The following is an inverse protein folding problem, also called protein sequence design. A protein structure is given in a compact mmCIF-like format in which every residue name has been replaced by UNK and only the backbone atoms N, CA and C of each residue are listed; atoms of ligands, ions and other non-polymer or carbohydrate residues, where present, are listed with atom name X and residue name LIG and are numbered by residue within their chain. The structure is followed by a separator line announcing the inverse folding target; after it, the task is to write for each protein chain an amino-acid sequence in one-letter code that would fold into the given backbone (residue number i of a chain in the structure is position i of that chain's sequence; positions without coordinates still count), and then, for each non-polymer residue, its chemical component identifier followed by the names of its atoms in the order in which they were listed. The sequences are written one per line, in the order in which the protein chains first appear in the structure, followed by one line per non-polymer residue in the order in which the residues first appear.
data_IF_551418048110
#
_entry.id   IF_551418048110
#
_cell.length_a   1.000
_cell.length_b   1.000
_cell.length_c   1.000
_cell.angle_alpha   90.00
_cell.angle_beta   90.00
_cell.angle_gamma   90.00
#
_symmetry.space_group_name_H-M   'P 1'
#
loop_
_entity.id
_entity.type
_entity.pdbx_description
1 polymer ?
#
# COMPACT_ATOMS: atom_id res chain seq x y z
N UNK A 1 -12.47 -13.09 22.02
CA UNK A 1 -11.21 -12.60 21.54
C UNK A 1 -11.40 -13.11 19.96
N UNK A 2 -10.11 -12.05 19.40
CA UNK A 2 -10.17 -11.22 18.27
C UNK A 2 -9.25 -11.69 17.53
N UNK A 3 -8.90 -12.78 17.35
CA UNK A 3 -8.20 -14.05 16.53
C UNK A 3 -9.18 -14.30 15.32
N UNK A 4 -8.42 -14.15 13.82
CA UNK A 4 -9.25 -14.49 12.78
C UNK A 4 -9.24 -16.29 12.95
N UNK A 5 -10.25 -16.87 12.76
CA UNK A 5 -10.43 -18.13 12.85
C UNK A 5 -11.13 -18.57 11.55
N UNK A 6 -11.04 -19.19 10.48
CA UNK A 6 -11.25 -19.32 9.36
C UNK A 6 -12.74 -20.25 9.13
N UNK A 7 -12.90 -20.99 10.45
CA UNK A 7 -13.97 -21.63 10.81
C UNK A 7 -15.17 -21.26 11.06
N UNK A 8 -14.87 -19.55 11.51
CA UNK A 8 -15.99 -18.90 12.18
C UNK A 8 -16.19 -17.71 10.97
N UNK A 9 -15.71 -17.12 10.63
CA UNK A 9 -15.87 -16.70 9.02
C UNK A 9 -16.70 -17.23 8.09
N UNK A 10 -16.71 -18.73 7.92
CA UNK A 10 -17.23 -19.02 6.73
C UNK A 10 -18.33 -19.32 7.24
N UNK A 11 -18.63 -20.41 8.73
CA UNK A 11 -19.92 -21.01 8.85
C UNK A 11 -20.97 -19.65 9.48
N UNK A 12 -20.55 -18.49 10.07
CA UNK A 12 -21.50 -17.43 10.60
C UNK A 12 -21.35 -15.93 10.17
N UNK A 13 -20.48 -15.68 8.89
CA UNK A 13 -20.68 -14.83 8.20
C UNK A 13 -20.50 -13.47 8.90
N UNK A 14 -19.63 -13.30 9.37
CA UNK A 14 -19.06 -12.33 10.13
C UNK A 14 -17.96 -11.55 9.66
N UNK A 15 -18.45 -10.70 8.29
CA UNK A 15 -17.68 -10.02 7.60
C UNK A 15 -17.11 -8.46 8.21
N UNK A 16 -17.50 -8.11 9.64
CA UNK A 16 -16.93 -7.03 9.77
C UNK A 16 -15.79 -7.28 10.74
N UNK A 17 -15.45 -8.49 10.89
CA UNK A 17 -14.11 -9.35 11.73
C UNK A 17 -12.91 -8.49 10.51
N UNK A 18 -13.76 -8.77 9.12
CA UNK A 18 -12.38 -9.08 8.36
C UNK A 18 -11.92 -7.41 8.45
N UNK A 19 -12.85 -6.34 8.28
CA UNK A 19 -12.36 -5.16 8.74
C UNK A 19 -11.67 -4.64 9.42
N UNK A 20 -12.16 -5.17 11.51
CA UNK A 20 -11.78 -4.95 12.29
C UNK A 20 -10.07 -5.46 12.58
N UNK A 21 -9.99 -6.44 11.73
CA UNK A 21 -8.42 -7.06 12.23
C UNK A 21 -7.86 -6.26 11.50
N UNK A 22 -7.87 -5.11 9.96
CA UNK A 22 -7.01 -4.24 9.81
C UNK A 22 -6.85 -2.95 10.57
N UNK A 23 -7.74 -2.84 11.12
CA UNK A 23 -7.91 -1.53 12.18
C UNK A 23 -7.44 -2.09 13.55
N UNK A 24 -6.66 -3.29 13.44
CA UNK A 24 -5.86 -3.78 14.82
C UNK A 24 -4.14 -3.65 14.66
N UNK A 25 -3.67 -2.66 14.79
CA UNK A 25 -1.86 -2.95 14.83
C UNK A 25 -1.40 -3.44 15.42
N UNK A 26 -2.39 -3.82 16.61
CA UNK A 26 -1.29 -4.11 17.81
C UNK A 26 -1.94 -3.67 19.45
N UNK A 27 -1.37 -4.23 20.49
CA UNK A 27 -1.95 -3.26 21.61
C UNK A 27 -1.06 -2.37 21.95
N UNK A 28 -1.11 -1.27 22.99
CA UNK A 28 -0.42 0.06 23.00
C UNK A 28 0.87 -0.13 23.22
N UNK A 29 2.55 -0.31 22.44
CA UNK A 29 3.57 -0.57 23.12
C UNK A 29 4.13 0.21 22.07
N UNK A 30 5.80 0.46 22.41
CA UNK A 30 6.31 1.04 22.06
C UNK A 30 6.60 0.19 20.31
N UNK A 31 6.63 -0.83 20.38
CA UNK A 31 6.41 -1.16 18.87
C UNK A 31 4.94 -1.42 17.85
N UNK A 32 4.40 -1.00 18.74
CA UNK A 32 3.03 -0.44 18.46
C UNK A 32 3.45 1.30 17.43
N UNK A 33 4.38 2.17 18.65
CA UNK A 33 4.16 3.46 18.31
C UNK A 33 5.19 3.42 16.60
N UNK A 34 6.14 2.33 16.54
CA UNK A 34 7.05 2.73 15.94
C UNK A 34 6.44 2.28 14.36
N UNK A 35 5.20 1.26 14.40
CA UNK A 35 4.81 0.95 13.42
C UNK A 35 3.73 2.18 13.04
N UNK A 36 3.19 2.89 13.69
CA UNK A 36 2.46 4.43 13.54
C UNK A 36 3.02 5.57 13.11
N UNK A 37 4.34 5.57 13.74
CA UNK A 37 5.22 6.51 13.27
C UNK A 37 5.83 6.39 11.69
N UNK A 38 6.11 4.62 11.04
CA UNK A 38 6.17 4.36 10.21
C UNK A 38 5.16 5.15 8.82
N UNK A 39 4.14 4.22 9.44
CA UNK A 39 2.77 5.35 8.55
C UNK A 39 2.72 6.66 8.50
N UNK A 40 2.81 7.43 9.72
CA UNK A 40 2.95 8.78 9.79
C UNK A 40 3.86 9.28 8.43
N UNK A 41 5.05 8.98 8.43
CA UNK A 41 6.08 9.47 7.90
C UNK A 41 6.43 8.83 6.60
N UNK A 42 6.01 7.60 6.19
CA UNK A 42 5.75 7.04 4.45
C UNK A 42 4.23 7.23 3.94
N UNK A 43 3.37 7.19 4.55
CA UNK A 43 1.77 6.75 4.05
C UNK A 43 1.62 8.40 3.49
N UNK A 44 1.51 9.52 4.22
CA UNK A 44 1.22 10.92 4.13
C UNK A 44 1.83 11.67 2.45
N UNK A 45 3.42 11.12 2.97
CA UNK A 45 3.92 11.69 1.38
C UNK A 45 3.87 11.05 0.48
N UNK A 46 3.34 9.74 0.72
CA UNK A 46 3.08 8.53 -0.35
C UNK A 46 1.70 8.92 -1.52
N UNK A 47 0.44 9.76 -0.25
CA UNK A 47 -0.48 10.18 -0.58
C UNK A 47 -0.41 11.81 -1.61
N UNK A 48 0.22 12.03 -1.00
CA UNK A 48 0.64 13.85 -1.37
C UNK A 48 1.99 14.16 -1.97
N UNK A 49 2.19 12.74 -2.67
CA UNK A 49 3.32 12.76 -3.82
C UNK A 49 2.54 12.28 -5.19
N UNK A 50 2.79 10.86 -4.83
CA UNK A 50 2.30 10.32 -6.36
C UNK A 50 0.78 10.12 -6.51
N UNK A 51 0.46 9.97 -5.32
CA UNK A 51 -1.35 9.69 -5.34
C UNK A 51 -2.27 11.14 -5.08
N UNK A 52 -1.52 11.93 -5.65
CA UNK A 52 -2.25 13.54 -5.74
C UNK A 52 -3.62 13.88 -6.25
N UNK A 53 -4.42 14.02 -6.24
CA UNK A 53 -5.52 14.56 -6.47
C UNK A 53 -6.16 12.66 -7.17
N UNK A 54 -5.75 11.67 -6.24
CA UNK A 54 -6.36 10.39 -6.64
C UNK A 54 -6.44 9.70 -5.64
N UNK A 55 -6.56 10.03 -4.68
CA UNK A 55 -6.89 9.62 -3.12
C UNK A 55 -7.69 8.24 -3.76
N UNK A 56 -8.78 8.31 -4.48
CA UNK A 56 -9.24 6.72 -4.85
C UNK A 56 -8.53 5.69 -5.17
N UNK A 57 -7.17 5.85 -5.94
CA UNK A 57 -6.34 4.95 -6.13
C UNK A 57 -5.51 4.36 -5.04
N UNK A 58 -5.05 5.18 -3.90
CA UNK A 58 -4.13 5.27 -2.61
C UNK A 58 -5.58 4.32 -1.97
N UNK A 59 -6.78 4.57 -2.09
CA UNK A 59 -7.67 3.75 -1.19
C UNK A 59 -7.53 2.00 -1.49
N UNK A 60 -7.95 2.37 -3.38
CA UNK A 60 -7.91 0.91 -4.15
C UNK A 60 -6.77 0.12 -3.90
N UNK A 61 -5.24 0.75 -3.69
CA UNK A 61 -4.19 -0.44 -3.34
C UNK A 61 -4.17 -0.68 -1.88
N UNK A 62 -4.68 -0.15 -0.80
CA UNK A 62 -4.81 -0.69 0.58
C UNK A 62 -6.13 -1.66 0.52
N UNK A 63 -7.56 -1.33 -0.77
CA UNK A 63 -8.39 -2.76 -0.63
C UNK A 63 -7.76 -3.66 -1.34
N UNK A 64 -7.04 -3.82 -2.43
CA UNK A 64 -6.36 -4.98 -3.41
C UNK A 64 -5.17 -5.20 -1.86
N UNK A 65 -4.44 -4.71 -1.10
CA UNK A 65 -3.47 -5.67 -0.37
C UNK A 65 -4.07 -6.31 0.97
N UNK A 66 -5.31 -5.44 1.04
CA UNK A 66 -6.11 -6.14 1.93
C UNK A 66 -6.75 -7.06 1.60
N UNK A 67 -7.39 -7.77 -0.01
CA UNK A 67 -7.67 -8.44 -0.50
C UNK A 67 -6.70 -9.99 -0.62
N UNK A 68 -5.61 -9.27 -1.03
CA UNK A 68 -4.65 -10.63 -0.88
C UNK A 68 -3.85 -10.94 0.30
N UNK A 69 -3.87 -10.15 1.38
CA UNK A 69 -3.51 -10.85 2.41
C UNK A 69 -4.67 -11.51 3.41
N UNK A 70 -5.94 -11.34 2.80
CA UNK A 70 -6.94 -12.02 3.18
C UNK A 70 -7.35 -13.32 2.59
N UNK A 71 -6.75 -13.56 1.11
CA UNK A 71 -6.44 -14.62 -0.01
C UNK A 71 -5.44 -15.39 1.34
N UNK A 72 -4.11 -14.43 1.12
CA UNK A 72 -3.11 -15.56 1.79
C UNK A 72 -3.21 -16.32 3.12
N UNK A 73 -4.20 -15.41 3.68
CA UNK A 73 -4.39 -15.94 5.19
C UNK A 73 -5.53 -17.39 5.05
N UNK A 74 -6.16 -17.15 3.94
CA UNK A 74 -7.10 -18.13 3.80
C UNK A 74 -6.51 -19.45 3.29
N UNK A 75 -5.28 -19.62 2.39
CA UNK A 75 -4.53 -20.68 1.92
C UNK A 75 -3.71 -21.17 2.76
N UNK A 76 -3.44 -20.38 3.68
CA UNK A 76 -1.94 -20.54 4.74
C UNK A 76 -2.88 -20.72 6.37
N UNK A 77 -3.53 -20.85 6.59
CA UNK A 77 -4.16 -20.99 8.16
C UNK A 77 -3.06 -21.29 9.10
N UNK A 78 -1.87 -21.96 8.76
CA UNK A 78 -0.94 -22.33 9.26
C UNK A 78 0.12 -20.82 9.69
N UNK A 79 -0.13 -19.86 9.33
CA UNK A 79 0.94 -18.42 9.43
C UNK A 79 0.42 -18.17 10.65
N UNK A 80 -1.09 -18.79 11.28
CA UNK A 80 -1.92 -17.49 12.89
C UNK A 80 -1.72 -16.08 12.42
N UNK A 81 -1.94 -15.58 11.48
CA UNK A 81 -1.90 -14.03 10.83
C UNK A 81 -3.02 -13.91 11.79
N UNK A 82 -2.62 -13.55 13.24
CA UNK A 82 -3.84 -12.75 13.74
C UNK A 82 -4.19 -11.41 14.16
N UNK A 83 -3.68 -10.53 13.02
CA UNK A 83 -3.61 -8.80 12.59
C UNK A 83 -3.03 -8.63 11.55
N UNK A 84 -4.05 -8.38 10.60
CA UNK A 84 -3.28 -8.30 9.32
C UNK A 84 -3.01 -6.39 8.76
N UNK A 85 -3.47 -5.43 10.06
CA UNK A 85 -3.04 -4.40 10.19
C UNK A 85 -1.55 -4.13 10.02
N UNK A 86 -0.88 -4.86 10.98
CA UNK A 86 0.89 -5.05 10.31
C UNK A 86 1.47 -5.44 9.15
N UNK A 87 1.16 -6.35 8.72
CA UNK A 87 1.63 -6.65 6.65
C UNK A 87 1.24 -5.60 6.21
N UNK A 88 -0.61 -4.95 6.24
CA UNK A 88 -0.92 -3.79 5.12
C UNK A 88 0.14 -2.81 5.15
N UNK A 89 0.47 -2.24 6.79
CA UNK A 89 1.70 -0.57 6.92
C UNK A 89 3.05 -1.08 5.86
N UNK A 90 3.72 -2.61 6.06
CA UNK A 90 4.63 -2.94 5.16
C UNK A 90 4.32 -2.77 3.46
N UNK A 91 2.90 -2.86 3.05
CA UNK A 91 2.72 -2.94 1.80
C UNK A 91 3.13 -1.56 1.70
N UNK A 92 2.42 -0.35 2.22
CA UNK A 92 2.47 0.96 2.26
C UNK A 92 3.61 1.55 2.26
N UNK A 93 4.72 0.92 3.09
CA UNK A 93 6.34 1.26 3.06
C UNK A 93 6.80 0.84 2.12
N UNK A 94 6.61 -0.64 1.61
CA UNK A 94 7.18 -1.01 0.38
C UNK A 94 6.90 -0.41 -0.95
N UNK A 95 5.48 0.51 -1.00
CA UNK A 95 5.08 0.70 -2.35
C UNK A 95 5.85 2.31 -2.15
N UNK A 96 6.21 2.80 -1.01
CA UNK A 96 6.81 4.24 -1.10
C UNK A 96 8.05 3.75 -1.39
N UNK A 97 8.25 3.16 -1.09
CA UNK A 97 10.00 2.50 -0.94
C UNK A 97 10.07 2.57 -2.48
N UNK A 98 9.43 1.77 -3.55
CA UNK A 98 9.37 1.75 -4.74
C UNK A 98 9.00 3.16 -6.11
N UNK A 99 8.35 4.21 -4.65
CA UNK A 99 8.23 5.24 -5.59
C UNK A 99 8.91 6.18 -5.53
N UNK A 100 9.71 5.96 -4.34
CA UNK A 100 11.10 7.32 -3.72
C UNK A 100 12.57 6.14 -3.53
N UNK A 101 12.33 5.38 -4.62
CA UNK A 101 14.09 4.72 -4.40
C UNK A 101 15.39 5.28 -4.96
N UNK A 102 15.23 6.70 -5.25
CA UNK A 102 16.39 7.53 -5.18
C UNK A 102 15.96 8.27 -4.01
N UNK A 103 15.21 8.63 -3.23
CA UNK A 103 15.38 9.41 -2.07
C UNK A 103 16.31 9.03 -0.95
N UNK A 104 17.16 9.76 -0.29
CA UNK A 104 17.42 9.66 1.01
C UNK A 104 16.78 9.98 1.95
N UNK A 105 16.48 8.16 2.75
CA UNK A 105 15.59 8.74 4.14
C UNK A 105 16.44 8.14 5.54
N UNK A 106 16.68 8.85 6.33
CA UNK A 106 17.41 8.65 7.21
C UNK A 106 16.48 8.18 8.29
N UNK A 107 16.96 6.67 8.28
CA UNK A 107 15.81 6.17 9.45
C UNK A 107 16.55 6.42 11.11
N UNK A 108 15.72 7.26 11.67
CA UNK A 108 15.74 7.75 12.92
C UNK A 108 16.60 8.12 13.47
N UNK A 109 17.51 8.89 12.22
CA UNK A 109 18.29 10.40 12.63
C UNK A 109 19.82 9.84 12.73
N UNK A 110 19.68 8.23 12.64
CA UNK A 110 21.14 7.61 12.91
C UNK A 110 21.83 7.10 11.33
N UNK A 111 21.42 6.68 10.54
CA UNK A 111 21.50 6.05 9.43
C UNK A 111 20.72 6.54 8.21
N UNK A 112 21.64 7.27 7.15
CA UNK A 112 20.92 7.61 5.81
C UNK A 112 21.06 6.71 4.55
N UNK A 113 19.34 5.82 4.37
CA UNK A 113 19.55 4.64 3.33
C UNK A 113 19.26 5.51 2.06
N UNK A 114 18.98 5.04 1.09
CA UNK A 114 17.79 4.99 -0.30
C UNK A 114 16.72 4.12 -0.09
N UNK A 115 15.90 4.79 -0.64
CA UNK A 115 14.45 4.87 -0.36
C UNK A 115 14.46 3.36 -0.63
N UNK A 116 15.09 2.40 -1.28
CA UNK A 116 14.81 1.21 -1.22
C UNK A 116 15.15 0.26 -0.85
N UNK A 117 15.87 0.61 0.34
CA UNK A 117 16.61 -0.20 1.30
C UNK A 117 15.55 -0.99 2.23
N UNK A 118 14.97 0.50 2.52
CA UNK A 118 13.93 0.35 3.91
C UNK A 118 13.26 -0.39 4.23
N UNK A 119 12.77 -1.20 3.34
CA UNK A 119 11.79 -2.68 3.43
C UNK A 119 13.00 -3.75 4.30
N UNK A 120 13.66 -3.33 3.84
CA UNK A 120 14.86 -4.72 4.38
C UNK A 120 15.94 -4.07 5.66
N UNK A 121 15.86 -2.93 5.67
CA UNK A 121 16.13 -2.03 6.98
C UNK A 121 14.77 -2.49 7.99
N UNK A 122 13.99 -2.07 7.56
CA UNK A 122 12.64 -1.99 8.65
C UNK A 122 12.61 -3.79 9.77
N UNK A 123 12.72 -4.79 8.13
CA UNK A 123 13.06 -6.42 8.39
C UNK A 123 14.04 -6.17 9.42
N UNK A 124 14.72 -6.09 9.63
CA UNK A 124 16.52 -6.51 10.10
C UNK A 124 16.10 -5.73 11.63
N UNK A 125 15.21 -4.17 11.61
CA UNK A 125 14.89 -3.68 13.44
C UNK A 125 13.66 -4.49 13.75
N UNK A 126 12.85 -5.09 13.09
CA UNK A 126 12.07 -6.16 13.72
C UNK A 126 12.34 -7.46 14.08
N UNK A 127 13.38 -8.11 13.64
CA UNK A 127 14.50 -8.85 13.94
C UNK A 127 15.14 -8.62 15.13
N UNK A 128 15.54 -7.97 15.34
CA UNK A 128 16.32 -7.45 16.28
C UNK A 128 15.37 -6.51 17.26
N UNK A 129 13.93 -6.14 17.00
CA UNK A 129 13.28 -6.19 18.13
C UNK A 129 12.55 -7.59 18.42
N UNK A 130 12.59 -8.57 18.01
CA UNK A 130 11.77 -9.87 18.09
C UNK A 130 10.58 -9.90 18.33
N UNK A 131 10.46 -9.10 17.05
CA UNK A 131 9.10 -8.90 16.53
C UNK A 131 9.00 -10.10 15.28
N UNK A 132 7.83 -10.37 14.97
CA UNK A 132 7.37 -11.56 13.93
C UNK A 132 8.19 -10.92 12.42
N UNK A 133 8.96 -11.33 11.67
CA UNK A 133 9.92 -10.82 10.26
C UNK A 133 9.01 -10.94 9.23
N UNK A 134 7.80 -11.81 9.35
CA UNK A 134 6.58 -13.12 8.66
C UNK A 134 5.66 -11.90 8.14
N UNK A 135 4.96 -10.57 9.23
CA UNK A 135 4.50 -9.48 9.01
C UNK A 135 5.05 -8.78 7.53
N UNK A 136 6.70 -8.42 7.79
CA UNK A 136 7.06 -7.78 7.00
C UNK A 136 7.71 -8.26 5.78
N UNK A 137 7.66 -9.68 5.71
CA UNK A 137 7.40 -10.20 4.93
C UNK A 137 6.57 -10.51 3.63
N UNK A 138 5.37 -10.43 4.25
CA UNK A 138 4.41 -10.89 3.69
C UNK A 138 3.71 -9.27 3.30
N UNK A 139 4.05 -8.49 4.04
CA UNK A 139 3.71 -6.87 3.42
C UNK A 139 4.93 -6.73 2.08
N UNK A 140 6.00 -7.19 1.54
CA UNK A 140 6.56 -6.85 0.95
C UNK A 140 6.36 -7.93 -0.35
N UNK A 141 5.68 -9.19 0.10
CA UNK A 141 5.31 -9.96 -1.02
C UNK A 141 3.97 -9.27 -1.79
N UNK A 142 3.23 -9.20 -0.95
CA UNK A 142 1.80 -8.19 -1.04
C UNK A 142 2.27 -7.08 -1.71
N UNK A 143 3.01 -5.99 -1.23
CA UNK A 143 3.28 -4.65 -2.31
C UNK A 143 4.26 -5.22 -3.87
N UNK A 144 5.05 -6.30 -3.99
CA UNK A 144 5.51 -6.54 -4.77
C UNK A 144 4.31 -7.02 -5.70
N UNK A 145 3.06 -7.90 -5.78
CA UNK A 145 2.23 -8.51 -6.21
C UNK A 145 1.67 -7.01 -6.97
N UNK A 146 1.31 -5.86 -6.17
CA UNK A 146 0.00 -5.06 -6.30
C UNK A 146 1.44 -4.13 -7.55
N UNK A 147 2.77 -4.06 -7.16
CA UNK A 147 3.58 -3.18 -7.78
C UNK A 147 3.69 -4.33 -9.58
N UNK A 148 3.78 -5.69 -9.35
CA UNK A 148 3.45 -6.22 -10.65
C UNK A 148 2.49 -6.62 -11.05
N UNK A 149 1.49 -6.29 -10.48
CA UNK A 149 -0.04 -5.96 -11.42
C UNK A 149 -0.34 -4.94 -11.68
N UNK A 150 0.06 -3.71 -11.42
CA UNK A 150 -0.27 -2.38 -11.29
C UNK A 150 0.78 -1.84 -12.23
N UNK A 151 1.83 -2.20 -12.43
CA UNK A 151 2.82 -1.69 -13.67
C UNK A 151 3.13 -2.40 -14.67
N UNK A 152 3.69 -3.66 -13.98
CA UNK A 152 4.46 -4.81 -15.33
C UNK A 152 3.09 -5.39 -16.57
N UNK A 153 1.96 -5.72 -15.87
CA UNK A 153 0.86 -6.01 -16.56
C UNK A 153 0.26 -4.87 -17.36
N UNK A 154 0.27 -3.77 -17.27
CA UNK A 154 -0.41 -2.64 -18.51
C UNK A 154 0.93 -2.32 -19.05
N UNK A 155 2.07 -2.53 -18.86
CA UNK A 155 3.05 -2.54 -19.70
C UNK A 155 3.22 -3.97 -20.82
N UNK A 156 2.71 -4.51 -20.34
CA UNK A 156 2.56 -5.92 -21.40
C UNK A 156 1.48 -5.88 -22.44
N UNK A 157 0.19 -5.69 -21.75
CA UNK A 157 -1.05 -6.26 -22.26
C UNK A 157 -1.70 -4.94 -22.57
N UNK A 158 -1.44 -3.43 -22.38
CA UNK A 158 -2.16 -2.77 -22.76
C UNK A 158 -3.60 -2.26 -22.17
N UNK A 159 -3.87 -3.01 -21.37
CA UNK A 159 -5.34 -2.72 -20.15
C UNK A 159 -4.63 -3.06 -18.70
N UNK A 160 -5.14 -2.11 -17.95
CA UNK A 160 -5.01 -1.38 -16.63
C UNK A 160 -6.06 -2.43 -15.73
N UNK A 161 -5.38 -3.40 -15.76
CA UNK A 161 -6.49 -4.27 -14.26
C UNK A 161 -6.47 -3.64 -13.34
N UNK A 162 -5.74 -2.60 -12.71
CA UNK A 162 -6.29 -2.05 -11.91
C UNK A 162 -6.80 -0.54 -11.90
N UNK A 163 -7.31 -0.74 -13.11
CA UNK A 163 -8.16 0.46 -13.59
C UNK A 163 -8.97 0.50 -12.35
N UNK A 164 -9.16 1.85 -11.27
CA UNK A 164 -9.58 2.19 -10.48
C UNK A 164 -11.12 2.08 -10.30
N UNK A 165 -12.40 1.13 -9.99
CA UNK A 165 -13.46 0.85 -10.61
C UNK A 165 -13.91 2.22 -10.47
N UNK A 166 -15.21 2.50 -11.26
CA UNK A 166 -15.26 3.77 -11.46
C UNK A 166 -16.46 4.28 -10.37
N UNK A 167 -16.97 3.63 -9.72
CA UNK A 167 -17.80 3.58 -8.48
C UNK A 167 -17.00 4.64 -7.38
N UNK A 168 -16.02 4.25 -6.98
CA UNK A 168 -15.03 4.38 -6.32
C UNK A 168 -14.66 5.54 -6.58
N UNK A 169 -13.91 6.10 -7.82
CA UNK A 169 -13.73 7.68 -8.42
C UNK A 169 -14.79 8.57 -8.09
N UNK A 170 -16.24 8.08 -8.22
CA UNK A 170 -17.24 8.82 -8.03
C UNK A 170 -17.53 8.92 -7.04
N UNK A 171 -17.44 7.70 -5.67
CA UNK A 171 -17.67 8.25 -4.15
C UNK A 171 -16.52 9.43 -3.71
N UNK A 172 -15.23 9.05 -4.20
CA UNK A 172 -14.18 10.30 -3.91
C UNK A 172 -14.13 11.06 -4.64
N UNK A 173 -14.57 10.99 -5.73
CA UNK A 173 -14.80 13.05 -6.18
C UNK A 173 -16.16 13.17 -6.11
N UNK A 174 -17.10 12.78 -5.60
CA UNK A 174 -18.01 13.43 -4.78
C UNK A 174 -18.29 14.02 -3.50
N UNK A 175 -17.05 13.25 -2.85
CA UNK A 175 -16.32 13.68 -1.26
C UNK A 175 -15.32 15.30 -1.63
N UNK A 176 -14.88 15.11 -2.81
CA UNK A 176 -14.02 16.29 -2.70
C UNK A 176 -14.57 17.42 -3.78
N UNK A 177 -15.86 17.10 -4.53
CA UNK A 177 -16.63 18.32 -4.96
C UNK A 177 -17.17 18.84 -3.98
N UNK A 178 -17.30 19.00 -2.89
CA UNK A 178 -17.80 19.66 -2.05
C UNK A 178 -16.95 20.82 -1.21
N UNK A 179 -15.76 20.88 -1.97
CA UNK A 179 -14.38 21.56 -1.12
C UNK A 179 -13.23 22.03 -2.19
N UNK A 180 -13.55 21.73 -3.49
CA UNK A 180 -12.46 23.07 -4.44
C UNK A 180 -12.62 22.99 -5.88
N UNK A 181 -13.25 23.77 -6.41
CA UNK A 181 -13.33 24.21 -7.84
C UNK A 181 -11.96 23.16 -9.39
N UNK A 182 -12.67 22.48 -10.24
CA UNK A 182 -12.26 22.58 -11.45
C UNK A 182 -10.33 22.68 -11.27
N UNK A 183 -9.74 21.39 -11.45
CA UNK A 183 -8.92 21.87 -12.45
C UNK A 183 -8.56 20.39 -13.59
N UNK A 184 -9.68 20.38 -14.44
CA UNK A 184 -9.03 19.61 -16.19
C UNK A 184 -8.24 19.57 -16.27
N UNK A 185 -7.03 18.69 -15.70
CA UNK A 185 -5.74 18.37 -16.51
C UNK A 185 -6.18 17.91 -17.59
N UNK A 186 -5.85 18.52 -18.83
CA UNK A 186 -6.17 17.71 -19.76
C UNK A 186 -4.66 16.86 -20.27
N UNK A 187 -4.89 15.71 -20.66
CA UNK A 187 -3.28 14.90 -20.94
C UNK A 187 -3.02 16.11 -22.21
N UNK A 188 -2.01 17.09 -22.48
CA UNK A 188 -1.25 17.48 -23.66
C UNK A 188 -0.44 16.46 -23.53
N UNK A 189 -0.60 15.57 -24.06
CA UNK A 189 0.19 14.67 -25.26
C UNK A 189 1.32 15.40 -26.29
N UNK A 190 2.59 15.81 -25.59
CA UNK A 190 3.35 16.57 -26.34
C UNK A 190 3.41 15.49 -27.94
N UNK A 191 2.42 16.19 -28.77
CA UNK A 191 2.33 15.59 -29.93
C UNK A 191 3.81 16.60 -31.05
N UNK A 192 5.15 16.04 -30.62
CA UNK A 192 6.10 16.08 -31.40
C UNK A 192 6.70 16.36 -33.02
N UNK A 193 6.20 16.92 -33.35
CA UNK A 193 6.51 18.16 -34.66
C UNK A 193 7.19 17.61 -35.04
N UNK A 194 8.16 16.45 -35.40
CA UNK A 194 9.61 16.78 -36.02
C UNK A 194 9.12 17.51 -37.47
N UNK A 195 9.95 18.30 -37.66
CA UNK A 195 10.31 19.16 -38.47
C UNK A 195 11.42 18.68 -39.23
N UNK A 196 10.93 17.99 -40.79
CA UNK A 196 12.71 17.70 -41.07
C UNK A 196 12.92 18.68 -41.88
N UNK A 197 14.57 19.01 -41.86
CA UNK A 197 14.95 19.84 -42.27
C UNK A 197 15.73 19.40 -43.88
N UNK A 198 15.14 18.86 -44.84
CA UNK A 198 15.88 18.39 -45.78
C UNK A 198 15.55 20.10 -46.94
N UNK A 199 16.75 20.30 -47.31
CA UNK A 199 17.32 21.07 -48.70
C UNK A 199 16.60 22.45 -48.86
#
# INVERSE_FOLDING_TARGET
TLYLDWYLVTRKMQVWRLVTCFSFIGGFSMRYLVKIMLLANHGVPLERSTYQYRTADYVYMHVFSGLCLLAISFVFPGLQLSFLGSPLLYVVLYVWSRNFSDSPVSIMGFLKLQGFYLPWAYLGIDLIMGMSPVECLLGIFVGHLYYFFGTLYPLRTGRNPLATPAWLKNMVENGTNGSNGQQRYTRQTWQGRGRRLAD
#
